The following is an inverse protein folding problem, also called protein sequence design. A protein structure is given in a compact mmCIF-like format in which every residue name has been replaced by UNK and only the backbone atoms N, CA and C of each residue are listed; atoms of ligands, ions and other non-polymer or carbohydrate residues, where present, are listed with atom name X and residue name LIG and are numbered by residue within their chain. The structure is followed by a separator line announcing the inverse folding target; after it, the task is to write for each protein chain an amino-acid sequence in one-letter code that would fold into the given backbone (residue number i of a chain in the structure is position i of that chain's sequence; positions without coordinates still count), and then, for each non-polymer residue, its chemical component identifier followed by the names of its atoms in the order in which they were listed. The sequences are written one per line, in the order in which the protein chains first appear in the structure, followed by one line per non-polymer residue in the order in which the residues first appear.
data_IF_220784030395
#
_entry.id   IF_220784030395
#
_cell.length_a   1.000
_cell.length_b   1.000
_cell.length_c   1.000
_cell.angle_alpha   90.00
_cell.angle_beta   90.00
_cell.angle_gamma   90.00
#
_symmetry.space_group_name_H-M   'P 1'
#
loop_
_entity.id
_entity.type
_entity.pdbx_description
1 polymer ?
#
# COMPACT_ATOMS: atom_id res chain seq x y z
N UNK A 1 16.99 4.54 -13.22
CA UNK A 1 15.41 5.40 -13.64
C UNK A 1 15.64 6.78 -13.38
N UNK A 2 15.36 7.85 -14.15
CA UNK A 2 15.12 9.16 -14.03
C UNK A 2 14.10 9.47 -13.24
N UNK A 3 13.99 9.04 -11.34
CA UNK A 3 12.88 9.49 -10.32
C UNK A 3 12.27 10.56 -10.43
N UNK A 4 13.24 11.64 -10.77
CA UNK A 4 12.89 13.02 -10.59
C UNK A 4 11.83 13.77 -12.06
N UNK A 5 12.66 13.21 -13.65
CA UNK A 5 11.44 12.70 -14.35
C UNK A 5 10.21 12.65 -14.32
N UNK A 6 10.36 11.55 -13.62
CA UNK A 6 9.05 10.51 -13.38
C UNK A 6 8.05 11.28 -12.44
N UNK A 7 8.90 11.67 -11.57
CA UNK A 7 7.58 12.53 -10.42
C UNK A 7 7.08 13.95 -11.32
N UNK A 8 7.67 14.62 -12.19
CA UNK A 8 6.95 15.79 -13.15
C UNK A 8 6.17 15.17 -13.70
N UNK A 9 6.14 14.18 -14.74
CA UNK A 9 5.40 13.56 -15.12
C UNK A 9 4.04 13.31 -14.69
N UNK A 10 3.80 12.81 -13.77
CA UNK A 10 2.90 11.99 -12.81
C UNK A 10 2.52 13.56 -12.30
N UNK A 11 3.29 14.36 -11.56
CA UNK A 11 2.75 15.41 -10.95
C UNK A 11 1.42 16.72 -12.29
N UNK A 12 1.80 16.12 -13.75
CA UNK A 12 1.01 17.20 -14.68
C UNK A 12 -0.28 16.22 -14.74
N UNK A 13 -0.05 14.88 -14.76
CA UNK A 13 -1.00 13.90 -15.26
C UNK A 13 -2.16 14.12 -13.95
N UNK A 14 -1.93 14.08 -12.64
CA UNK A 14 -2.50 14.13 -11.75
C UNK A 14 -2.69 15.19 -11.59
N UNK A 15 -2.34 16.88 -11.64
CA UNK A 15 -2.72 18.08 -11.48
C UNK A 15 -3.58 18.16 -12.82
N UNK A 16 -3.92 17.99 -14.15
CA UNK A 16 -5.09 17.53 -14.83
C UNK A 16 -5.74 17.26 -14.57
N UNK A 17 -6.14 15.84 -14.00
CA UNK A 17 -6.89 14.96 -13.29
C UNK A 17 -8.05 15.18 -12.08
N UNK A 18 -6.53 16.14 -11.26
CA UNK A 18 -7.86 16.64 -9.88
C UNK A 18 -7.37 17.82 -9.34
N UNK A 19 -7.73 18.98 -10.37
CA UNK A 19 -7.97 20.10 -10.55
C UNK A 19 -8.73 20.98 -9.90
N UNK A 20 -9.89 19.90 -9.74
CA UNK A 20 -11.21 21.12 -9.33
C UNK A 20 -11.12 19.77 -8.04
N UNK A 21 -10.19 19.36 -7.42
CA UNK A 21 -10.64 18.25 -6.30
C UNK A 21 -9.88 18.93 -5.07
N UNK A 22 -10.67 17.98 -3.81
CA UNK A 22 -9.77 18.97 -2.52
C UNK A 22 -8.57 17.91 -2.23
N UNK A 23 -7.17 17.40 -3.40
CA UNK A 23 -6.20 17.13 -3.03
C UNK A 23 -5.41 17.31 -2.24
N UNK A 24 -5.84 16.33 -0.81
CA UNK A 24 -4.79 16.43 0.46
C UNK A 24 -3.16 16.59 -0.23
N UNK A 25 -2.85 15.07 -0.69
CA UNK A 25 -1.49 14.72 -1.59
C UNK A 25 -1.20 13.59 -2.00
N UNK A 26 -0.24 13.56 -3.20
CA UNK A 26 -0.24 12.88 -4.04
C UNK A 26 1.59 12.31 -3.93
N UNK A 27 1.69 11.00 -3.46
CA UNK A 27 2.65 10.37 -3.41
C UNK A 27 2.71 9.35 -4.34
N UNK A 28 4.14 8.64 -4.70
CA UNK A 28 4.53 7.80 -5.25
C UNK A 28 4.87 6.35 -4.22
N UNK A 29 4.57 4.68 -4.44
CA UNK A 29 5.00 4.21 -3.51
C UNK A 29 5.58 2.63 -4.64
N UNK A 30 5.75 1.43 -3.83
CA UNK A 30 5.64 0.30 -4.72
C UNK A 30 7.30 0.27 -5.31
N UNK A 31 7.34 -0.98 -6.10
CA UNK A 31 8.77 -0.94 -6.55
C UNK A 31 9.63 -0.22 -7.26
N UNK A 32 9.50 0.86 -7.93
CA UNK A 32 10.30 1.82 -8.13
C UNK A 32 10.73 2.50 -7.06
N UNK A 33 10.05 3.05 -5.71
CA UNK A 33 11.03 3.39 -4.85
C UNK A 33 11.64 3.00 -4.23
N UNK A 34 10.80 1.35 -4.18
CA UNK A 34 11.91 0.54 -2.80
C UNK A 34 12.77 -0.17 -3.22
N UNK A 35 12.76 0.16 -4.69
CA UNK A 35 14.31 -0.11 -5.49
C UNK A 35 14.51 -1.79 -6.09
N UNK A 36 13.31 -2.16 -6.18
CA UNK A 36 13.02 -3.81 -6.69
C UNK A 36 11.97 -3.60 -8.56
N UNK A 37 11.87 -2.52 -8.57
CA UNK A 37 11.25 -2.59 -9.87
C UNK A 37 12.39 -3.50 -11.14
N UNK A 38 11.10 -3.46 -12.28
CA UNK A 38 11.42 -4.42 -12.69
C UNK A 38 11.25 -3.65 -14.67
N UNK A 39 11.57 -3.53 -15.56
CA UNK A 39 11.17 -2.87 -16.74
C UNK A 39 9.67 -2.81 -17.16
N UNK A 40 8.96 -3.51 -16.70
CA UNK A 40 7.57 -4.01 -16.47
C UNK A 40 6.74 -3.54 -15.39
N UNK A 41 7.44 -3.03 -14.22
CA UNK A 41 6.85 -2.20 -13.45
C UNK A 41 6.12 -1.00 -13.78
N UNK A 42 4.99 -0.76 -13.24
CA UNK A 42 4.16 0.08 -13.29
C UNK A 42 4.73 1.12 -12.14
N UNK A 43 3.66 2.26 -12.19
CA UNK A 43 4.34 3.12 -10.94
C UNK A 43 2.91 3.03 -10.02
N UNK A 44 2.81 2.91 -8.81
CA UNK A 44 1.53 2.60 -7.95
C UNK A 44 1.99 4.14 -7.35
N UNK A 45 0.40 5.13 -7.53
CA UNK A 45 0.00 6.52 -7.26
C UNK A 45 -0.81 6.66 -6.54
N UNK A 46 -0.61 7.45 -5.53
CA UNK A 46 -1.83 7.23 -4.04
C UNK A 46 -2.39 8.70 -4.21
N UNK A 47 -3.28 8.91 -4.47
CA UNK A 47 -4.19 9.85 -4.39
C UNK A 47 -5.17 10.44 -2.96
N UNK A 48 -4.51 11.22 -2.07
CA UNK A 48 -5.47 11.47 -0.85
C UNK A 48 -6.21 12.45 -1.26
N UNK A 49 -7.59 12.36 -0.99
CA UNK A 49 -8.31 13.85 -0.94
C UNK A 49 -9.05 14.07 0.52
N UNK A 50 -9.35 15.38 0.94
CA UNK A 50 -9.37 15.93 2.12
C UNK A 50 -11.02 16.07 2.05
N UNK A 51 -12.17 15.28 1.27
CA UNK A 51 -13.71 16.06 1.04
C UNK A 51 -13.87 15.15 1.97
N UNK A 52 -15.33 15.47 2.41
CA UNK A 52 -16.04 14.43 3.30
C UNK A 52 -16.60 12.96 2.54
N UNK A 53 -16.96 13.57 1.13
CA UNK A 53 -17.68 12.52 -0.01
C UNK A 53 -17.11 11.10 0.84
N UNK A 54 -17.97 9.62 0.96
CA UNK A 54 -17.01 8.20 1.16
C UNK A 54 -16.63 8.05 -0.16
N UNK A 55 -15.73 8.65 -0.47
CA UNK A 55 -14.85 7.56 -1.68
C UNK A 55 -14.92 6.19 -1.45
N UNK A 56 -15.32 5.47 -1.65
CA UNK A 56 -14.75 3.89 -1.73
C UNK A 56 -13.53 4.28 -2.33
N UNK A 57 -12.33 3.19 -1.74
CA UNK A 57 -11.25 3.05 -2.45
C UNK A 57 -11.66 2.46 -4.45
N UNK A 58 -10.86 3.62 -5.06
CA UNK A 58 -11.30 3.54 -6.22
C UNK A 58 -9.59 3.13 -7.17
N UNK A 59 -9.13 2.40 -7.88
CA UNK A 59 -7.97 2.33 -8.52
C UNK A 59 -8.45 2.59 -9.98
N UNK A 60 -7.30 3.40 -10.30
CA UNK A 60 -7.84 4.01 -12.06
C UNK A 60 -6.13 3.71 -12.74
N UNK A 61 -6.63 2.70 -13.97
CA UNK A 61 -5.22 3.12 -14.75
C UNK A 61 -5.12 3.86 -15.61
N UNK A 62 -4.29 5.00 -15.87
CA UNK A 62 -3.29 5.51 -16.38
C UNK A 62 -2.34 5.51 -17.53
N UNK A 63 -2.80 5.41 -18.63
CA UNK A 63 -1.53 5.04 -19.61
C UNK A 63 -0.62 6.41 -19.65
N UNK A 64 0.58 6.18 -20.04
CA UNK A 64 1.74 7.10 -20.10
C UNK A 64 2.92 7.43 -20.55
N UNK A 65 3.44 8.13 -21.12
CA UNK A 65 4.70 7.91 -21.96
C UNK A 65 6.14 7.49 -20.93
N UNK A 66 5.92 7.32 -19.70
CA UNK A 66 6.71 6.75 -18.56
C UNK A 66 6.24 5.24 -18.32
N UNK A 67 5.13 5.04 -18.63
CA UNK A 67 4.67 4.11 -18.19
C UNK A 67 3.03 3.83 -17.79
N UNK A 68 2.65 2.32 -17.26
CA UNK A 68 1.18 2.57 -16.60
C UNK A 68 1.18 3.32 -15.36
N UNK A 69 0.57 4.17 -15.63
CA UNK A 69 0.10 5.02 -13.53
C UNK A 69 -0.86 3.98 -13.19
N UNK A 70 -0.88 3.29 -11.61
CA UNK A 70 -1.92 2.86 -11.17
C UNK A 70 -2.36 3.51 -10.08
N UNK A 71 -3.08 4.60 -9.84
CA UNK A 71 -3.09 5.39 -9.28
C UNK A 71 -4.39 4.69 -8.61
N UNK A 72 -4.22 4.98 -7.07
CA UNK A 72 -4.90 4.69 -5.82
C UNK A 72 -5.68 5.91 -5.11
N UNK A 73 -7.11 5.87 -4.94
CA UNK A 73 -7.92 7.32 -4.82
C UNK A 73 -8.36 6.92 -3.18
N UNK A 74 -7.86 7.64 -2.42
CA UNK A 74 -8.13 7.59 -0.88
C UNK A 74 -8.56 8.81 -0.02
N UNK A 75 -9.46 8.66 0.87
CA UNK A 75 -10.23 10.00 1.26
C UNK A 75 -8.88 9.56 2.70
N UNK A 76 -8.93 10.80 2.59
CA UNK A 76 -7.83 11.36 4.48
C UNK A 76 -8.79 10.96 5.89
N UNK A 77 -9.79 10.46 5.49
CA UNK A 77 -10.31 10.25 6.59
C UNK A 77 -9.87 8.26 6.84
N UNK A 78 -10.17 7.35 5.73
CA UNK A 78 -9.97 6.28 5.71
C UNK A 78 -8.00 6.19 6.35
N UNK A 79 -7.55 7.05 5.63
CA UNK A 79 -5.87 7.27 6.35
C UNK A 79 -5.86 7.60 7.76
N UNK A 80 -6.43 8.51 8.41
CA UNK A 80 -6.68 8.50 9.60
C UNK A 80 -7.10 7.75 10.66
N UNK A 81 -8.21 7.11 10.11
CA UNK A 81 -8.60 5.85 10.92
C UNK A 81 -7.67 4.84 10.93
N UNK A 82 -6.94 4.40 9.55
CA UNK A 82 -5.88 3.46 9.69
C UNK A 82 -4.95 4.13 10.74
N UNK A 83 -4.31 5.04 10.85
CA UNK A 83 -3.39 5.65 11.98
C UNK A 83 -3.78 5.26 13.60
N UNK A 84 -5.20 5.62 13.43
CA UNK A 84 -5.65 5.38 14.65
C UNK A 84 -5.43 3.93 15.12
N UNK A 85 -5.67 2.96 14.06
CA UNK A 85 -5.95 1.53 14.22
C UNK A 85 -4.37 0.94 14.50
N UNK A 86 -3.64 1.39 13.81
CA UNK A 86 -1.79 1.27 14.19
C UNK A 86 -1.24 1.57 15.49
N UNK A 87 -1.83 2.99 15.77
CA UNK A 87 -1.28 3.64 17.09
C UNK A 87 -1.88 3.18 18.33
N UNK A 88 -2.73 2.18 17.86
CA UNK A 88 -3.17 1.71 19.03
C UNK A 88 -3.00 0.55 19.12
N UNK A 89 -2.27 -0.32 18.56
CA UNK A 89 -1.78 -1.53 18.25
C UNK A 89 -2.73 -2.43 18.15
N UNK A 90 -4.22 -2.28 17.66
CA UNK A 90 -4.87 -2.64 16.92
C UNK A 90 -4.57 -4.34 16.46
N UNK A 91 -4.60 -5.45 16.59
CA UNK A 91 -4.99 -6.74 16.56
C UNK A 91 -5.58 -7.10 15.34
N UNK A 92 -6.42 -6.24 14.97
CA UNK A 92 -7.65 -6.30 14.33
C UNK A 92 -7.53 -5.53 12.83
N UNK A 93 -6.44 -5.31 12.44
CA UNK A 93 -6.26 -4.12 11.33
C UNK A 93 -5.96 -5.42 9.74
N UNK A 94 -7.08 -5.26 9.43
CA UNK A 94 -6.91 -6.04 7.59
C UNK A 94 -5.46 -5.80 6.83
N UNK A 95 -5.18 -7.13 6.24
CA UNK A 95 -4.43 -6.58 4.90
C UNK A 95 -3.83 -5.75 4.75
N UNK A 96 -5.12 -4.53 3.45
CA UNK A 96 -5.19 -3.79 3.18
C UNK A 96 -4.62 -2.57 3.75
N UNK A 97 -4.92 -2.30 5.40
CA UNK A 97 -5.01 -1.37 6.09
C UNK A 97 -3.49 -1.22 6.37
N UNK A 98 -2.86 -2.74 6.76
CA UNK A 98 -1.08 -2.68 6.78
C UNK A 98 -0.30 -2.75 6.17
N UNK A 99 -0.72 -2.72 4.46
CA UNK A 99 -0.37 -2.44 3.16
C UNK A 99 0.04 -1.26 2.90
N UNK A 100 -0.99 -0.42 3.12
CA UNK A 100 -1.40 0.87 2.74
C UNK A 100 -0.40 1.79 3.83
N UNK A 101 -0.53 1.38 5.11
CA UNK A 101 0.31 1.85 6.35
C UNK A 101 2.12 1.74 5.85
N UNK A 102 2.41 0.80 5.39
CA UNK A 102 3.71 0.32 4.51
C UNK A 102 3.96 1.55 3.34
N UNK A 103 2.81 1.55 2.40
CA UNK A 103 3.05 2.13 1.18
C UNK A 103 3.47 3.90 1.51
N UNK A 104 2.52 3.87 2.42
CA UNK A 104 2.90 5.58 2.80
C UNK A 104 4.52 5.61 3.58
N UNK A 105 4.90 4.87 4.45
CA UNK A 105 6.06 4.32 5.40
C UNK A 105 7.28 4.38 4.30
N UNK A 106 6.84 4.06 3.16
CA UNK A 106 7.83 3.76 2.02
C UNK A 106 8.18 4.68 1.26
N UNK A 107 6.72 5.35 0.66
CA UNK A 107 6.01 5.86 -0.44
C UNK A 107 7.35 7.50 -0.25
N UNK A 108 7.25 8.12 -1.50
CA UNK A 108 7.81 9.35 -1.94
C UNK A 108 6.92 10.54 -2.46
N UNK A 109 7.10 11.76 -1.79
CA UNK A 109 6.05 12.24 -1.91
C UNK A 109 6.44 13.05 -3.28
N UNK A 110 4.50 13.56 -4.21
CA UNK A 110 4.80 14.22 -5.41
C UNK A 110 4.56 15.33 -5.23
N UNK A 111 3.00 15.62 -4.90
CA UNK A 111 2.50 16.66 -4.38
C UNK A 111 2.13 17.12 -3.17
N UNK A 112 2.18 18.55 -2.82
CA UNK A 112 1.65 18.98 -1.54
C UNK A 112 3.42 17.83 -0.32
N UNK A 113 4.40 17.79 -0.19
CA UNK A 113 5.13 17.18 0.56
C UNK A 113 4.86 17.24 2.10
N UNK A 114 4.64 18.62 2.77
CA UNK A 114 3.90 18.99 3.86
C UNK A 114 3.13 18.24 4.46
N UNK A 115 2.40 17.97 3.35
CA UNK A 115 1.19 17.09 4.20
C UNK A 115 1.09 15.51 4.39
N UNK A 116 1.99 15.20 3.19
CA UNK A 116 2.53 13.70 3.12
C UNK A 116 3.47 13.39 4.31
N UNK A 117 4.43 14.34 4.68
CA UNK A 117 5.44 13.87 5.49
C UNK A 117 4.42 14.26 7.02
N UNK A 118 3.61 14.84 7.46
CA UNK A 118 2.66 14.87 8.46
C UNK A 118 2.16 13.32 8.40
N UNK A 119 1.38 12.95 7.49
CA UNK A 119 0.76 11.38 7.13
C UNK A 119 1.92 10.36 7.40
N UNK A 120 3.54 10.10 7.02
CA UNK A 120 4.31 9.64 7.36
C UNK A 120 4.56 9.40 8.67
N UNK A 121 4.77 10.79 9.45
CA UNK A 121 4.96 10.98 10.85
C UNK A 121 3.71 10.30 11.57
N UNK A 122 2.57 10.41 11.16
CA UNK A 122 1.43 10.18 11.84
C UNK A 122 1.34 8.57 12.37
N UNK A 123 1.69 7.56 11.35
CA UNK A 123 2.10 6.17 11.22
C UNK A 123 3.33 6.08 12.21
N UNK A 124 3.33 4.55 13.45
CA UNK A 124 4.22 4.38 14.56
C UNK A 124 4.58 3.00 13.65
N UNK A 125 5.87 3.30 12.94
CA UNK A 125 6.55 2.77 12.53
C UNK A 125 6.70 1.05 13.20
N UNK A 126 7.13 1.19 14.63
CA UNK A 126 7.07 0.13 15.62
C UNK A 126 6.21 -0.66 15.78
N UNK A 127 5.46 0.08 15.78
CA UNK A 127 3.96 -0.73 16.47
C UNK A 127 3.39 -1.75 15.12
N UNK A 128 3.45 -0.90 13.59
CA UNK A 128 2.88 -1.32 12.27
C UNK A 128 3.92 -2.97 12.30
N UNK A 129 5.49 -2.93 12.61
CA UNK A 129 5.86 -4.06 12.26
C UNK A 129 5.73 -4.93 13.52
N UNK A 130 5.56 -4.25 14.91
CA UNK A 130 4.73 -5.68 15.78
C UNK A 130 3.68 -6.22 15.11
N UNK A 131 3.24 -5.40 14.70
CA UNK A 131 1.71 -6.17 13.96
C UNK A 131 1.82 -6.92 12.97
N UNK A 132 2.29 -6.53 11.69
CA UNK A 132 3.22 -7.13 10.42
C UNK A 132 3.83 -8.55 11.23
N UNK A 133 5.03 -8.81 12.17
CA UNK A 133 5.48 -9.57 12.32
C UNK A 133 4.63 -10.87 13.16
N UNK A 134 3.46 -10.35 13.98
CA UNK A 134 2.55 -11.16 14.81
C UNK A 134 1.89 -11.57 13.93
N UNK A 135 1.24 -11.27 12.34
CA UNK A 135 0.09 -11.73 11.65
C UNK A 135 1.07 -12.63 10.37
N UNK A 136 2.40 -12.47 10.23
CA UNK A 136 3.40 -13.50 9.61
C UNK A 136 3.13 -14.55 10.04
N UNK A 137 3.78 -14.33 11.55
CA UNK A 137 3.73 -15.40 12.59
C UNK A 137 2.82 -16.93 12.47
N UNK A 138 1.40 -15.81 12.70
CA UNK A 138 -0.18 -16.25 12.82
C UNK A 138 0.10 -17.02 11.76
N UNK A 139 0.25 -16.45 10.39
CA UNK A 139 -0.42 -16.83 8.98
C UNK A 139 0.50 -18.01 8.38
N UNK A 140 2.15 -18.33 8.91
CA UNK A 140 2.75 -19.25 8.53
C UNK A 140 2.54 -20.86 9.63
N UNK A 141 2.30 -20.22 10.87
CA UNK A 141 1.36 -20.95 11.63
C UNK A 141 0.24 -21.63 11.10
N UNK A 142 -0.72 -21.10 10.57
CA UNK A 142 -1.82 -21.56 10.29
C UNK A 142 -1.71 -22.35 8.82
N UNK A 143 -0.70 -21.93 8.04
CA UNK A 143 -0.57 -22.67 6.26
C UNK A 143 0.26 -23.72 7.05
N UNK A 144 1.13 -24.02 7.85
CA UNK A 144 1.94 -25.14 8.12
C UNK A 144 1.30 -26.60 8.79
N UNK A 145 0.04 -26.32 9.47
CA UNK A 145 -1.19 -26.62 10.18
C UNK A 145 -1.81 -27.09 8.70
N UNK A 146 -1.97 -26.75 7.85
CA UNK A 146 -3.29 -27.11 7.03
C UNK A 146 -2.87 -27.22 6.08
N UNK A 147 -0.75 -27.74 5.63
CA UNK A 147 -0.25 -28.56 5.23
C UNK A 147 -0.27 -30.21 5.81
N UNK A 148 0.13 -29.53 7.16
CA UNK A 148 -0.44 -30.89 7.58
C UNK A 148 -1.14 -32.13 7.69
N UNK A 149 -2.49 -31.17 7.81
CA UNK A 149 -4.08 -31.51 7.64
C UNK A 149 -4.22 -32.24 6.15
N UNK A 150 -3.48 -31.35 4.91
CA UNK A 150 -3.62 -31.94 3.40
C UNK A 150 -2.83 -33.09 3.70
N UNK A 151 -1.59 -33.30 4.14
CA UNK A 151 -0.95 -34.45 3.72
C UNK A 151 -1.59 -35.59 4.63
N UNK A 152 -2.51 -35.29 5.83
CA UNK A 152 -3.11 -36.54 5.76
C UNK A 152 -4.44 -37.27 5.55
N UNK A 153 -4.59 -36.35 4.61
CA UNK A 153 -6.09 -36.22 3.66
C UNK A 153 -5.65 -37.09 2.15
N UNK A 154 -4.34 -36.74 2.00
CA UNK A 154 -4.03 -37.24 0.72
C UNK A 154 -4.39 -36.23 -0.55
N UNK A 155 -4.20 -34.98 0.44
CA UNK A 155 -4.46 -34.04 -0.61
C UNK A 155 -2.70 -33.19 -0.67
N UNK A 156 -2.05 -33.87 -1.77
CA UNK A 156 -0.28 -33.42 -1.75
C UNK A 156 -0.07 -32.09 -2.42
N UNK A 157 -1.35 -31.62 -3.48
CA UNK A 157 -1.55 -30.64 -4.10
C UNK A 157 -1.68 -29.26 -3.33
N UNK A 158 -2.63 -29.36 -2.18
CA UNK A 158 -3.17 -28.41 -1.36
C UNK A 158 -1.75 -28.36 -0.29
N UNK A 159 -1.24 -29.50 -0.03
CA UNK A 159 -0.53 -29.38 0.76
C UNK A 159 0.88 -28.66 0.51
N UNK A 160 1.64 -28.99 -0.56
CA UNK A 160 2.39 -28.70 -1.01
C UNK A 160 2.20 -26.62 -0.94
N UNK A 161 1.05 -26.07 -1.87
CA UNK A 161 1.06 -25.16 -1.74
C UNK A 161 0.97 -24.14 -0.45
N UNK A 162 0.39 -25.14 0.69
CA UNK A 162 0.32 -24.29 2.18
C UNK A 162 2.49 -24.24 2.79
N UNK A 163 2.91 -25.21 2.74
CA UNK A 163 4.35 -24.87 3.30
C UNK A 163 5.08 -24.22 2.17
N UNK A 164 4.86 -24.15 0.83
CA UNK A 164 5.42 -22.94 0.47
C UNK A 164 4.84 -21.81 0.78
N UNK A 165 4.25 -21.40 1.69
CA UNK A 165 3.23 -20.36 2.10
C UNK A 165 4.66 -20.05 3.72
N UNK A 166 4.77 -21.32 4.28
CA UNK A 166 4.82 -20.73 5.46
C UNK A 166 6.26 -20.32 5.71
N UNK A 167 6.94 -19.96 4.73
CA UNK A 167 8.79 -19.73 4.88
C UNK A 167 8.94 -17.85 4.93
#
# INVERSE_FOLDING_TARGET
MDIINVKREITVIINKKFNDTDLYTCYLSGSVIEGFSTPKSDYDVYVILEGEREIECEEIFIPSDIGMLEVTIISLKEIKEIMKIINNGSSNSDWYKLHLSHRILTGESIIKSNNFNKLKGGINKTKLCEILKTKAKNFGEKCFSDGIGNILNNDLISAAFNFERTV
#
